data_IF_882978267302
#
_entry.id   IF_882978267302
#
_cell.length_a   1.000
_cell.length_b   1.000
_cell.length_c   1.000
_cell.angle_alpha   90.00
_cell.angle_beta   90.00
_cell.angle_gamma   90.00
#
_symmetry.space_group_name_H-M   'P 1'
#
loop_
_entity.id
_entity.type
_entity.pdbx_description
1 polymer ?
#
# COMPACT_ATOMS: atom_id res chain seq x y z
N UNK A 1 -17.63 -26.86 -31.87
CA UNK A 1 -16.75 -28.46 -30.90
C UNK A 1 -16.59 -28.04 -29.67
N UNK A 2 -17.24 -28.27 -28.74
CA UNK A 2 -17.97 -27.93 -27.63
C UNK A 2 -17.21 -28.73 -26.40
N UNK A 3 -15.85 -28.92 -25.98
CA UNK A 3 -15.65 -29.74 -24.39
C UNK A 3 -16.27 -29.51 -23.33
N UNK A 4 -17.38 -30.12 -22.96
CA UNK A 4 -17.98 -30.10 -21.34
C UNK A 4 -16.55 -30.81 -20.36
N UNK A 5 -16.08 -30.48 -19.92
CA UNK A 5 -15.43 -31.56 -18.87
C UNK A 5 -16.54 -31.42 -17.59
N UNK A 6 -17.26 -32.72 -17.41
CA UNK A 6 -18.29 -33.12 -16.20
C UNK A 6 -16.97 -33.45 -15.22
N UNK A 7 -16.92 -32.41 -14.01
CA UNK A 7 -16.78 -33.28 -12.42
C UNK A 7 -17.24 -34.37 -12.27
N UNK A 8 -16.45 -35.35 -12.09
CA UNK A 8 -17.04 -36.63 -11.39
C UNK A 8 -16.83 -36.61 -10.19
N UNK A 9 -18.01 -36.60 -9.44
CA UNK A 9 -17.67 -36.46 -8.22
C UNK A 9 -17.97 -37.96 -7.27
N UNK A 10 -17.20 -38.17 -6.65
CA UNK A 10 -16.73 -39.94 -5.89
C UNK A 10 -18.14 -40.29 -4.91
N UNK A 11 -18.92 -41.23 -5.48
CA UNK A 11 -20.34 -41.33 -4.53
C UNK A 11 -19.93 -42.37 -3.36
N UNK A 12 -18.43 -42.23 -3.02
CA UNK A 12 -18.46 -42.61 -1.61
C UNK A 12 -18.64 -42.40 -0.20
N UNK A 13 -19.37 -40.66 -0.23
CA UNK A 13 -19.40 -40.55 0.89
C UNK A 13 -20.98 -39.81 1.54
N UNK A 14 -21.92 -40.86 1.32
CA UNK A 14 -22.96 -40.58 2.03
C UNK A 14 -22.91 -41.80 3.07
N UNK A 15 -22.44 -42.20 4.33
CA UNK A 15 -22.90 -43.00 5.11
C UNK A 15 -24.66 -42.21 5.67
N UNK A 16 -25.43 -42.73 5.61
CA UNK A 16 -26.51 -42.96 6.46
C UNK A 16 -26.31 -43.36 7.83
N UNK A 17 -26.63 -42.46 8.63
CA UNK A 17 -26.47 -42.92 9.83
C UNK A 17 -28.25 -41.70 10.61
N UNK A 18 -29.09 -43.25 10.73
CA UNK A 18 -30.65 -42.87 11.41
C UNK A 18 -30.11 -43.86 13.09
N UNK A 19 -30.20 -43.08 14.25
CA UNK A 19 -30.12 -42.84 15.61
C UNK A 19 -30.13 -42.04 16.38
N UNK A 20 -30.90 -41.71 17.50
CA UNK A 20 -31.25 -41.59 18.53
C UNK A 20 -30.12 -40.23 19.68
N UNK A 21 -31.30 -39.48 19.37
CA UNK A 21 -31.82 -38.02 20.37
C UNK A 21 -31.25 -39.08 21.89
N UNK A 22 -29.81 -38.58 22.32
CA UNK A 22 -29.51 -38.82 23.54
C UNK A 22 -29.66 -37.99 24.87
N UNK A 23 -30.74 -38.28 25.86
CA UNK A 23 -30.53 -37.44 27.02
C UNK A 23 -29.30 -37.07 27.65
N UNK A 24 -28.60 -35.89 27.65
CA UNK A 24 -27.23 -35.08 28.21
C UNK A 24 -28.30 -35.34 30.02
N UNK A 25 -27.09 -36.24 30.54
CA UNK A 25 -26.70 -36.20 32.40
C UNK A 25 -26.07 -34.52 32.67
N UNK A 26 -26.28 -33.76 33.93
CA UNK A 26 -25.95 -32.67 34.10
C UNK A 26 -24.30 -32.72 34.23
N UNK A 27 -23.38 -32.43 33.40
CA UNK A 27 -22.08 -32.35 33.95
C UNK A 27 -21.31 -31.68 35.01
N UNK A 28 -21.02 -32.46 35.93
CA UNK A 28 -20.07 -32.40 36.93
C UNK A 28 -18.78 -31.67 36.70
N UNK A 29 -18.07 -30.41 37.63
CA UNK A 29 -17.33 -29.36 37.14
C UNK A 29 -16.29 -30.14 36.94
N UNK A 30 -15.46 -29.49 35.93
CA UNK A 30 -14.29 -29.80 35.37
C UNK A 30 -13.10 -28.31 35.74
N UNK A 31 -12.16 -28.79 36.56
CA UNK A 31 -10.97 -27.98 37.09
C UNK A 31 -10.59 -27.47 35.98
N UNK A 32 -10.50 -26.00 35.48
CA UNK A 32 -9.69 -25.24 34.96
C UNK A 32 -8.50 -25.55 34.90
N UNK A 33 -7.76 -26.54 34.45
CA UNK A 33 -5.85 -26.70 34.49
C UNK A 33 -5.92 -25.76 33.63
N UNK A 34 -5.06 -24.03 33.84
CA UNK A 34 -4.77 -22.89 33.08
C UNK A 34 -3.36 -23.83 32.49
N UNK A 35 -3.18 -24.63 31.13
CA UNK A 35 -2.15 -24.99 30.43
C UNK A 35 -1.98 -23.24 29.39
N UNK A 36 -1.29 -22.34 29.34
CA UNK A 36 -0.83 -21.46 28.75
C UNK A 36 -0.13 -22.55 27.31
N UNK A 37 -0.53 -22.02 26.13
CA UNK A 37 -0.45 -22.02 24.68
C UNK A 37 1.56 -22.25 24.34
N UNK A 38 2.05 -22.97 23.87
CA UNK A 38 3.29 -22.40 23.98
C UNK A 38 3.22 -21.40 22.91
N UNK A 39 4.15 -20.18 23.26
CA UNK A 39 4.14 -19.22 22.72
C UNK A 39 5.22 -19.34 21.20
N UNK A 40 4.23 -20.04 19.97
CA UNK A 40 4.71 -19.92 18.66
C UNK A 40 5.39 -18.28 18.14
N UNK A 41 6.64 -17.95 18.57
CA UNK A 41 7.47 -17.61 17.86
C UNK A 41 6.86 -17.51 16.30
N UNK A 42 6.48 -16.31 15.92
CA UNK A 42 5.87 -16.45 14.15
C UNK A 42 7.57 -16.01 13.24
N UNK A 43 8.62 -15.33 14.25
CA UNK A 43 9.82 -15.20 13.37
C UNK A 43 10.58 -16.28 13.33
N UNK A 44 10.53 -17.35 13.79
CA UNK A 44 11.29 -18.69 13.63
C UNK A 44 10.95 -19.52 11.96
N UNK A 45 9.17 -18.98 12.22
CA UNK A 45 8.94 -19.77 10.70
C UNK A 45 9.51 -19.21 9.00
N UNK A 46 9.70 -18.14 8.96
CA UNK A 46 9.98 -17.37 8.18
C UNK A 46 11.82 -17.96 7.72
N UNK A 47 12.58 -17.98 8.64
CA UNK A 47 13.79 -18.04 8.26
C UNK A 47 13.98 -19.40 7.69
N UNK A 48 13.08 -20.57 7.73
CA UNK A 48 13.18 -22.32 7.66
C UNK A 48 12.94 -22.11 6.28
N UNK A 49 12.23 -21.19 5.30
CA UNK A 49 11.77 -21.19 4.49
C UNK A 49 12.94 -20.89 2.88
N UNK A 50 13.82 -20.08 3.86
CA UNK A 50 14.58 -19.64 2.86
C UNK A 50 15.75 -20.75 2.75
N UNK A 51 16.13 -21.74 3.62
CA UNK A 51 17.59 -22.39 3.43
C UNK A 51 16.92 -23.60 2.75
N UNK A 52 15.43 -24.24 2.47
CA UNK A 52 15.45 -25.73 2.04
C UNK A 52 14.89 -25.75 0.81
N UNK A 53 15.83 -25.20 0.10
CA UNK A 53 16.10 -25.33 -1.47
C UNK A 53 16.01 -27.32 -1.44
N UNK A 54 14.86 -28.03 -0.94
CA UNK A 54 14.79 -29.43 -1.92
C UNK A 54 15.09 -29.51 -3.45
N UNK A 55 15.69 -30.60 -3.95
CA UNK A 55 15.92 -30.79 -4.88
C UNK A 55 14.86 -31.35 -5.30
N UNK A 56 14.15 -32.06 -4.38
CA UNK A 56 13.13 -33.34 -4.32
C UNK A 56 12.24 -32.58 -3.67
N UNK A 57 11.28 -31.99 -4.06
CA UNK A 57 9.73 -31.30 -3.52
C UNK A 57 8.76 -32.10 -2.94
N UNK A 58 7.83 -32.98 -2.56
CA UNK A 58 7.32 -33.72 -1.88
C UNK A 58 5.98 -33.14 -3.19
N UNK A 59 4.91 -33.92 -3.51
CA UNK A 59 3.79 -33.79 -4.28
C UNK A 59 2.83 -32.48 -3.95
N UNK A 60 3.07 -32.37 -2.87
CA UNK A 60 2.10 -31.62 -2.06
C UNK A 60 2.87 -29.69 -1.72
N UNK A 61 4.03 -30.14 -2.08
CA UNK A 61 4.86 -28.85 -2.43
C UNK A 61 4.71 -28.38 -4.10
N UNK A 62 4.89 -29.28 -4.76
CA UNK A 62 4.65 -29.37 -5.90
C UNK A 62 3.18 -28.70 -5.98
N UNK A 63 2.46 -28.94 -5.86
CA UNK A 63 0.59 -28.70 -5.80
C UNK A 63 0.71 -27.32 -5.47
N UNK A 64 1.50 -27.15 -4.24
CA UNK A 64 1.40 -25.63 -3.79
C UNK A 64 1.31 -24.35 -4.87
N UNK A 65 2.70 -24.74 -5.41
CA UNK A 65 3.24 -23.82 -6.99
C UNK A 65 2.63 -23.81 -7.70
N UNK A 66 1.57 -24.46 -7.75
CA UNK A 66 0.37 -24.73 -8.83
C UNK A 66 -0.66 -24.05 -8.91
N UNK A 67 -0.60 -23.36 -7.48
CA UNK A 67 -2.46 -22.18 -7.06
C UNK A 67 -2.42 -21.58 -7.85
N UNK A 68 -3.16 -21.24 -8.50
CA UNK A 68 -3.12 -19.93 -9.17
C UNK A 68 -3.78 -18.74 -8.19
N UNK A 69 -2.87 -17.26 -8.15
CA UNK A 69 -3.19 -16.21 -7.91
C UNK A 69 -4.76 -15.90 -7.54
N UNK A 70 -5.42 -15.42 -7.15
CA UNK A 70 -7.27 -14.80 -7.30
C UNK A 70 -6.74 -13.52 -7.50
N UNK A 71 -7.85 -13.44 -8.87
CA UNK A 71 -7.81 -12.23 -9.28
C UNK A 71 -8.00 -10.83 -8.34
N UNK A 72 -7.04 -9.83 -8.04
CA UNK A 72 -7.23 -8.77 -7.30
C UNK A 72 -7.24 -7.33 -7.77
N UNK A 73 -6.01 -6.72 -8.29
CA UNK A 73 -6.19 -5.48 -8.59
C UNK A 73 -7.36 -5.31 -9.68
N UNK A 74 -7.25 -6.10 -10.57
CA UNK A 74 -8.12 -5.95 -12.16
C UNK A 74 -9.75 -6.17 -11.74
N UNK A 75 -10.22 -6.63 -10.54
CA UNK A 75 -11.30 -6.74 -10.10
C UNK A 75 -12.12 -5.91 -9.06
N UNK A 76 -10.80 -5.07 -8.38
CA UNK A 76 -11.33 -4.49 -7.38
C UNK A 76 -11.76 -3.01 -7.24
N UNK A 77 -12.52 -2.93 -6.57
CA UNK A 77 -13.79 -1.68 -6.98
C UNK A 77 -12.91 -0.80 -6.14
N UNK A 78 -12.49 0.40 -7.03
CA UNK A 78 -12.04 1.52 -6.62
C UNK A 78 -13.02 2.48 -5.15
N UNK A 79 -11.83 2.21 -3.90
CA UNK A 79 -12.52 3.19 -2.97
C UNK A 79 -11.58 4.62 -3.00
N UNK A 80 -12.37 6.04 -2.19
CA UNK A 80 -10.90 6.55 -1.82
C UNK A 80 -10.21 6.40 -0.81
N UNK A 81 -10.57 5.92 -0.07
CA UNK A 81 -9.04 5.27 0.99
C UNK A 81 -8.23 4.73 0.05
N UNK A 82 -8.07 3.26 -0.71
CA UNK A 82 -7.45 2.91 -1.86
C UNK A 82 -6.79 4.03 -2.72
N UNK A 83 -7.35 5.03 -3.31
CA UNK A 83 -6.78 5.95 -3.64
C UNK A 83 -6.08 7.15 -3.18
N UNK A 84 -6.76 7.54 -2.09
CA UNK A 84 -5.61 8.20 -1.01
C UNK A 84 -4.60 7.65 -0.60
N UNK A 85 -4.37 6.63 -0.29
CA UNK A 85 -3.22 5.78 -0.24
C UNK A 85 -2.41 5.97 -1.14
N UNK A 86 -2.35 5.39 -2.56
CA UNK A 86 -1.91 5.92 -2.99
C UNK A 86 -1.57 6.43 -3.81
N UNK A 87 -1.98 7.56 -3.76
CA UNK A 87 -1.48 9.61 -3.99
C UNK A 87 -0.42 9.53 -2.83
N UNK A 88 -1.52 9.20 -1.79
CA UNK A 88 -0.13 9.30 -0.63
C UNK A 88 1.42 9.16 -1.22
N UNK A 89 1.50 7.94 -1.72
CA UNK A 89 2.61 7.33 -2.02
C UNK A 89 3.59 7.52 -2.61
N UNK A 90 2.77 8.34 -4.05
CA UNK A 90 3.20 8.87 -5.30
C UNK A 90 3.54 10.18 -5.07
N UNK A 91 2.90 10.87 -4.25
CA UNK A 91 3.19 12.13 -3.81
C UNK A 91 4.80 12.33 -2.67
N UNK A 92 4.97 11.29 -2.12
CA UNK A 92 6.12 10.78 -1.05
C UNK A 92 7.19 10.59 -2.48
N UNK A 93 7.30 9.92 -3.22
CA UNK A 93 8.23 9.19 -4.33
C UNK A 93 8.63 10.38 -4.83
N UNK A 94 7.23 11.03 -5.39
CA UNK A 94 7.88 12.83 -6.60
C UNK A 94 8.63 13.60 -5.20
N UNK A 95 8.54 13.93 -4.16
CA UNK A 95 9.03 14.56 -3.68
C UNK A 95 10.47 13.92 -2.89
N UNK A 96 10.48 13.22 -2.20
CA UNK A 96 11.78 12.30 -1.95
C UNK A 96 12.69 12.46 -2.88
N UNK A 97 11.79 11.51 -4.18
CA UNK A 97 12.82 11.84 -5.62
C UNK A 97 13.47 12.91 -6.16
N UNK A 98 12.46 13.71 -6.07
CA UNK A 98 12.88 15.28 -6.49
C UNK A 98 14.13 15.75 -5.53
N UNK A 99 13.67 15.83 -4.16
CA UNK A 99 14.62 15.96 -3.26
C UNK A 99 16.28 15.47 -3.77
N UNK A 100 15.74 13.92 -3.55
CA UNK A 100 17.34 13.02 -3.98
C UNK A 100 18.26 13.52 -4.96
N UNK A 101 16.95 13.37 -6.74
CA UNK A 101 18.04 13.73 -8.03
C UNK A 101 18.64 15.08 -7.66
N UNK A 102 17.80 16.31 -7.02
CA UNK A 102 18.50 17.37 -7.27
C UNK A 102 20.16 17.63 -6.37
N UNK A 103 19.71 17.00 -4.93
CA UNK A 103 20.93 16.92 -4.05
C UNK A 103 22.24 16.08 -4.39
N UNK A 104 22.30 14.72 -5.27
CA UNK A 104 22.83 14.08 -5.73
C UNK A 104 23.40 14.79 -7.04
N UNK A 105 22.56 15.39 -7.75
CA UNK A 105 22.93 15.80 -8.91
C UNK A 105 23.86 17.28 -8.66
N UNK A 106 23.51 17.58 -7.88
CA UNK A 106 24.39 19.52 -7.36
C UNK A 106 25.96 18.70 -6.92
N UNK A 107 25.52 17.44 -6.00
CA UNK A 107 27.14 16.85 -5.24
C UNK A 107 28.01 16.28 -6.46
N UNK A 108 27.37 15.60 -7.43
CA UNK A 108 28.42 14.85 -8.54
C UNK A 108 28.28 15.38 -9.43
N UNK A 109 27.58 16.70 -10.36
CA UNK A 109 27.55 17.54 -11.66
C UNK A 109 29.25 17.60 -11.15
N UNK A 110 30.08 18.53 -10.32
CA UNK A 110 31.46 18.64 -10.43
C UNK A 110 32.58 17.48 -10.99
N UNK A 111 32.30 16.76 -10.10
CA UNK A 111 33.02 15.44 -10.29
C UNK A 111 32.80 14.91 -11.65
N UNK A 112 31.56 14.55 -12.20
CA UNK A 112 31.12 13.85 -13.73
C UNK A 112 31.25 14.72 -14.70
N UNK A 113 30.88 16.14 -14.44
CA UNK A 113 30.73 16.95 -15.63
C UNK A 113 31.38 18.32 -15.55
N UNK A 114 32.71 18.39 -15.59
CA UNK A 114 33.16 19.77 -14.68
C UNK A 114 33.02 20.95 -15.84
N UNK A 115 32.50 20.90 -16.69
CA UNK A 115 32.32 21.87 -17.77
C UNK A 115 30.62 22.23 -17.68
N UNK A 116 30.29 21.53 -16.59
CA UNK A 116 28.38 22.16 -16.32
C UNK A 116 28.78 21.73 -14.48
N UNK A 117 29.55 22.86 -14.00
CA UNK A 117 29.09 23.15 -12.93
C UNK A 117 27.91 24.02 -12.11
N UNK A 118 27.67 24.61 -12.55
CA UNK A 118 26.90 25.79 -12.82
C UNK A 118 25.68 25.36 -12.79
N UNK A 119 25.16 24.23 -13.60
CA UNK A 119 23.80 23.81 -13.77
C UNK A 119 23.04 23.48 -12.71
N UNK A 120 23.06 23.22 -11.50
CA UNK A 120 22.11 23.37 -9.69
C UNK A 120 22.73 25.00 -9.51
N UNK A 121 23.04 25.65 -9.72
CA UNK A 121 23.16 27.40 -9.55
C UNK A 121 21.91 27.93 -9.69
N UNK A 122 21.62 28.59 -8.82
CA UNK A 122 20.31 29.35 -8.79
C UNK A 122 20.04 30.62 -10.04
N UNK A 123 21.23 30.80 -9.80
CA UNK A 123 21.03 31.90 -11.05
C UNK A 123 20.74 31.54 -12.89
N UNK A 124 21.32 30.67 -12.77
CA UNK A 124 21.72 29.67 -13.85
C UNK A 124 20.11 28.71 -13.94
N UNK A 125 19.63 28.31 -13.23
CA UNK A 125 18.54 28.03 -13.23
C UNK A 125 17.05 28.95 -13.42
N UNK A 126 17.14 29.98 -12.88
CA UNK A 126 16.20 31.24 -12.90
C UNK A 126 16.45 31.59 -13.95
N UNK A 127 17.80 32.19 -14.57
CA UNK A 127 18.44 32.67 -15.56
C UNK A 127 17.31 31.61 -16.99
N UNK A 128 17.26 30.61 -17.07
CA UNK A 128 17.12 29.72 -17.95
C UNK A 128 15.42 29.56 -18.31
N UNK A 129 14.79 29.85 -16.64
CA UNK A 129 13.41 30.14 -16.99
C UNK A 129 12.93 31.15 -16.94
N UNK A 130 13.42 31.97 -17.08
CA UNK A 130 13.36 33.79 -17.68
C UNK A 130 12.41 33.91 -18.88
N UNK A 131 12.99 33.53 -19.92
CA UNK A 131 12.55 33.14 -21.02
C UNK A 131 11.34 32.11 -20.96
N UNK A 132 10.62 31.74 -20.19
CA UNK A 132 9.49 30.91 -20.05
C UNK A 132 8.02 31.85 -20.19
N UNK A 133 6.91 31.29 -20.73
CA UNK A 133 5.49 31.86 -21.13
C UNK A 133 4.78 32.12 -19.40
N UNK A 134 4.86 32.59 -18.85
CA UNK A 134 3.79 33.10 -17.23
C UNK A 134 2.98 31.84 -17.13
N UNK A 135 2.63 31.55 -18.11
CA UNK A 135 1.39 30.26 -17.97
C UNK A 135 2.19 29.32 -17.45
N UNK A 136 2.98 29.14 -18.20
CA UNK A 136 3.91 27.69 -18.04
C UNK A 136 4.95 27.50 -17.00
N UNK A 137 4.72 28.60 -16.40
CA UNK A 137 5.61 29.29 -14.81
C UNK A 137 4.76 28.92 -13.68
N UNK A 138 3.30 29.10 -13.96
CA UNK A 138 2.64 28.65 -13.01
C UNK A 138 2.07 27.34 -13.03
N UNK A 139 2.09 26.62 -13.86
CA UNK A 139 1.39 25.59 -13.94
C UNK A 139 2.70 24.82 -13.36
N UNK A 140 4.00 24.84 -13.57
CA UNK A 140 4.91 24.07 -13.09
C UNK A 140 5.21 24.54 -11.35
N UNK A 141 4.82 25.79 -11.21
CA UNK A 141 4.66 25.95 -9.87
C UNK A 141 3.47 24.98 -9.42
N UNK A 142 2.65 25.05 -9.41
CA UNK A 142 1.27 24.36 -9.12
C UNK A 142 1.97 22.75 -9.03
N UNK A 143 2.64 22.66 -10.19
CA UNK A 143 2.62 20.61 -10.38
C UNK A 143 3.79 20.46 -9.24
N UNK A 144 4.50 21.39 -8.99
CA UNK A 144 5.66 21.14 -7.88
C UNK A 144 4.52 21.11 -6.43
N UNK A 145 4.13 22.49 -6.10
CA UNK A 145 3.30 22.56 -4.91
C UNK A 145 1.90 21.59 -4.49
N UNK A 146 1.68 20.78 -5.58
CA UNK A 146 0.56 20.20 -5.36
C UNK A 146 0.68 19.01 -4.79
N UNK A 147 1.85 18.13 -4.70
CA UNK A 147 2.32 16.93 -4.12
C UNK A 147 3.02 17.06 -2.75
N UNK A 148 3.37 18.12 -2.97
CA UNK A 148 3.85 18.59 -1.62
C UNK A 148 2.97 19.32 -0.06
N UNK A 149 1.45 19.87 -0.87
CA UNK A 149 0.29 20.38 0.16
C UNK A 149 -0.67 19.04 -0.05
N UNK A 150 -0.57 17.97 -1.19
CA UNK A 150 -1.17 16.90 -0.47
C UNK A 150 -0.43 15.75 0.46
N UNK A 151 0.46 15.87 0.24
CA UNK A 151 1.26 14.98 0.84
C UNK A 151 1.29 15.08 2.41
N UNK A 152 1.70 16.66 3.02
CA UNK A 152 1.79 17.35 3.99
C UNK A 152 0.20 17.01 5.23
N UNK A 153 -0.82 17.43 4.26
CA UNK A 153 -2.25 17.33 4.73
C UNK A 153 -3.19 15.86 4.70
N UNK A 154 -2.63 15.23 4.05
CA UNK A 154 -3.13 13.76 4.36
C UNK A 154 -2.08 13.30 4.86
N UNK A 155 -0.78 13.79 5.20
CA UNK A 155 0.15 12.87 6.50
C UNK A 155 -0.20 13.30 7.80
N UNK A 156 -0.87 14.62 8.16
CA UNK A 156 -1.81 14.77 9.21
C UNK A 156 -3.06 14.43 9.00
N UNK A 157 -3.86 13.62 8.34
CA UNK A 157 -4.86 12.70 8.46
C UNK A 157 -4.35 11.03 8.84
N UNK A 158 -3.47 10.85 8.02
CA UNK A 158 -2.38 9.97 8.29
C UNK A 158 -2.21 9.16 9.92
N UNK A 159 -1.36 10.72 10.41
CA UNK A 159 -0.73 10.46 12.09
C UNK A 159 -2.71 10.55 12.28
N UNK A 160 -3.61 11.50 12.39
CA UNK A 160 -4.86 11.31 12.95
C UNK A 160 -5.45 9.73 13.36
N UNK A 161 -4.94 9.00 12.31
CA UNK A 161 -5.71 7.59 12.04
C UNK A 161 -4.73 6.82 13.14
N UNK A 162 -3.22 7.17 12.97
CA UNK A 162 -2.57 6.35 14.11
C UNK A 162 -2.52 6.67 15.49
N UNK A 163 -3.14 8.06 15.83
CA UNK A 163 -3.87 7.99 16.96
C UNK A 163 -5.12 7.54 17.21
N UNK A 164 -5.81 6.57 16.54
CA UNK A 164 -6.64 6.08 16.77
C UNK A 164 -8.25 7.41 16.23
N UNK A 165 -7.90 8.79 16.06
CA UNK A 165 -9.03 9.70 16.19
C UNK A 165 -9.97 9.48 14.46
N UNK A 166 -10.82 9.22 15.05
CA UNK A 166 -12.18 9.30 13.89
C UNK A 166 -12.17 8.06 13.12
N UNK A 167 -11.92 6.70 13.82
CA UNK A 167 -11.80 5.27 12.91
C UNK A 167 -13.61 4.58 13.49
N UNK A 168 -14.18 5.50 14.12
CA UNK A 168 -15.51 4.62 14.13
C UNK A 168 -16.40 5.30 13.57
N UNK A 169 -16.47 5.94 12.74
CA UNK A 169 -17.20 6.63 11.97
C UNK A 169 -17.31 6.79 10.46
N UNK A 170 -17.55 5.61 9.54
CA UNK A 170 -17.92 5.70 8.58
C UNK A 170 -17.99 7.16 7.63
N UNK A 171 -18.90 8.08 8.13
CA UNK A 171 -19.12 8.92 7.25
C UNK A 171 -17.84 9.88 7.10
N UNK A 172 -16.73 9.87 8.10
CA UNK A 172 -15.67 10.65 8.60
C UNK A 172 -14.54 10.69 7.63
N UNK A 173 -13.86 9.09 7.29
CA UNK A 173 -13.00 8.68 6.60
C UNK A 173 -13.81 9.86 4.74
N UNK A 174 -14.72 9.89 4.57
CA UNK A 174 -15.08 10.52 3.08
C UNK A 174 -15.44 11.87 3.32
N UNK A 175 -15.42 12.43 4.58
CA UNK A 175 -15.55 13.71 4.39
C UNK A 175 -14.07 14.43 4.58
N UNK A 176 -13.15 13.88 5.46
CA UNK A 176 -11.91 13.73 5.48
C UNK A 176 -10.87 14.00 4.13
N UNK A 177 -10.97 12.72 3.53
CA UNK A 177 -10.84 13.04 2.55
C UNK A 177 -11.20 13.84 1.45
N UNK A 178 -12.01 14.45 1.22
CA UNK A 178 -12.77 15.62 0.37
C UNK A 178 -12.05 17.06 1.01
N UNK A 179 -11.88 16.67 2.12
CA UNK A 179 -11.13 18.18 3.29
C UNK A 179 -9.80 18.28 2.54
N UNK A 180 -8.85 17.20 2.64
CA UNK A 180 -7.88 17.22 2.62
C UNK A 180 -7.14 17.54 0.73
N UNK A 181 -8.17 16.92 0.10
CA UNK A 181 -8.22 17.53 -1.09
C UNK A 181 -8.42 19.01 -1.63
N UNK A 182 -9.57 19.41 -0.62
CA UNK A 182 -9.72 20.83 -0.97
C UNK A 182 -8.95 21.77 0.02
N UNK A 183 -8.36 21.64 1.19
CA UNK A 183 -7.42 22.47 1.17
C UNK A 183 -5.96 22.47 0.50
N UNK A 184 -5.59 21.12 -0.09
CA UNK A 184 -4.09 20.96 -0.87
C UNK A 184 -4.74 21.86 -2.20
N UNK A 185 -5.76 21.79 -2.92
CA UNK A 185 -6.12 22.66 -3.92
C UNK A 185 -5.83 23.51 -3.80
N UNK A 186 -6.26 24.08 -2.58
CA UNK A 186 -6.48 25.77 -2.55
C UNK A 186 -5.22 26.16 -2.03
N UNK A 187 -4.36 25.43 -1.34
CA UNK A 187 -2.71 26.32 -0.36
C UNK A 187 -2.04 25.91 -2.11
N UNK A 188 -1.97 24.23 -2.94
CA UNK A 188 -0.89 24.51 -3.97
C UNK A 188 -1.23 25.93 -5.12
N UNK A 189 -2.86 26.68 -4.83
CA UNK A 189 -3.31 27.11 -5.88
C UNK A 189 -2.79 28.94 -5.31
N UNK A 190 -2.35 28.83 -4.37
CA UNK A 190 -2.15 29.93 -3.39
C UNK A 190 -0.50 30.14 -3.25
N UNK A 191 0.33 29.18 -3.28
CA UNK A 191 1.57 29.05 -3.31
C UNK A 191 1.80 28.89 -5.09
N UNK A 192 1.59 29.11 -6.22
CA UNK A 192 1.48 29.08 -7.52
C UNK A 192 1.29 30.62 -8.13
N UNK A 193 0.50 31.06 -7.40
CA UNK A 193 0.00 32.60 -7.51
C UNK A 193 1.46 33.03 -7.05
N UNK A 194 2.12 32.91 -5.59
CA UNK A 194 2.83 34.05 -4.96
C UNK A 194 4.00 33.73 -5.70
#
# INVERSE_FOLDING_TARGET
>A
MSLRKTVQLNPGLIKHGNARLGRIPPRHGIFSSSRSPPQINSYTRMLATFQHGSTNLTPLEQQRLRRPVSPHMTIYKWQYQSLTSILQRFSGIFLAGGLYVFATGYVLTPIVSPGYTDLFDIETIVGALREVPGWIKGVGKFALSMPFTYHFYNGVKHLMWDLGVGLSHKRFFGRLAWVVAGFSVVSSLGLAVL
#
